data_IF_291366680676
#
_entry.id   IF_291366680676
#
_cell.length_a   1.000
_cell.length_b   1.000
_cell.length_c   1.000
_cell.angle_alpha   90.00
_cell.angle_beta   90.00
_cell.angle_gamma   90.00
#
_symmetry.space_group_name_H-M   'P 1'
#
loop_
_entity.id
_entity.type
_entity.pdbx_description
1 polymer ?
#
# COMPACT_ATOMS: atom_id res chain seq x y z
N UNK A 1 7.54 -7.35 17.71
CA UNK A 1 7.37 -5.69 17.45
C UNK A 1 5.99 -5.40 16.77
N UNK A 2 5.73 -4.19 16.72
CA UNK A 2 4.42 -3.89 16.36
C UNK A 2 4.32 -4.05 15.05
N UNK A 3 5.47 -3.34 14.92
CA UNK A 3 6.48 -3.44 13.11
C UNK A 3 5.96 -4.73 12.40
N UNK A 4 6.87 -6.12 13.03
CA UNK A 4 7.25 -6.71 12.30
C UNK A 4 5.63 -7.63 11.98
N UNK A 5 4.83 -7.70 13.02
CA UNK A 5 3.51 -7.66 13.03
C UNK A 5 2.57 -7.42 11.67
N UNK A 6 3.00 -5.69 11.53
CA UNK A 6 1.94 -5.13 10.39
C UNK A 6 2.46 -5.66 8.96
N UNK A 7 3.60 -6.05 9.20
CA UNK A 7 4.46 -6.36 7.76
C UNK A 7 4.72 -7.71 7.44
N UNK A 8 4.24 -8.49 8.44
CA UNK A 8 3.65 -9.57 8.06
C UNK A 8 2.31 -9.78 7.72
N UNK A 9 1.23 -8.83 8.53
CA UNK A 9 -0.10 -8.95 7.55
C UNK A 9 -0.22 -8.35 6.56
N UNK A 10 0.66 -7.63 5.92
CA UNK A 10 0.41 -6.69 4.82
C UNK A 10 1.08 -7.90 3.58
N UNK A 11 2.19 -8.51 4.29
CA UNK A 11 3.19 -8.80 3.23
C UNK A 11 1.82 -10.30 2.44
N UNK A 12 1.38 -10.80 3.79
CA UNK A 12 0.21 -12.29 3.36
C UNK A 12 -1.09 -11.95 2.82
N UNK A 13 -1.60 -10.46 3.41
CA UNK A 13 -2.86 -10.46 2.48
C UNK A 13 -2.57 -10.33 1.12
N UNK A 14 -1.65 -9.62 0.91
CA UNK A 14 -1.50 -9.21 -0.24
C UNK A 14 -1.15 -10.45 -0.96
N UNK A 15 -0.46 -11.38 -0.79
CA UNK A 15 -0.18 -12.64 -1.47
C UNK A 15 -1.46 -13.04 -1.78
N UNK A 16 -2.41 -13.46 -0.32
CA UNK A 16 -3.39 -14.20 -0.88
C UNK A 16 -4.37 -13.46 -2.09
N UNK A 17 -4.41 -11.89 -1.90
CA UNK A 17 -5.70 -11.14 -2.75
C UNK A 17 -4.70 -11.38 -3.80
N UNK A 18 -3.44 -11.59 -4.32
CA UNK A 18 -3.26 -12.03 -5.57
C UNK A 18 -3.30 -13.13 -6.38
N UNK A 19 -3.34 -14.04 -5.55
CA UNK A 19 -3.54 -15.72 -5.72
C UNK A 19 -5.30 -15.79 -5.97
N UNK A 20 -5.97 -14.75 -5.26
CA UNK A 20 -7.80 -15.02 -5.54
C UNK A 20 -7.93 -14.18 -7.13
N UNK A 21 -7.54 -13.25 -7.05
CA UNK A 21 -8.03 -11.95 -7.84
C UNK A 21 -6.60 -11.66 -8.86
N UNK A 22 -5.86 -12.69 -9.84
CA UNK A 22 -4.76 -12.57 -10.40
C UNK A 22 -5.49 -11.58 -11.41
N UNK A 23 -5.83 -11.44 -11.86
CA UNK A 23 -6.33 -10.24 -12.80
C UNK A 23 -6.07 -8.36 -12.36
N UNK A 24 -5.96 -8.88 -11.31
CA UNK A 24 -5.43 -7.19 -10.32
C UNK A 24 -4.31 -6.19 -11.02
N UNK A 25 -3.10 -7.42 -11.20
CA UNK A 25 -2.08 -6.90 -11.68
C UNK A 25 -2.06 -6.13 -12.77
N UNK A 26 -3.25 -5.84 -13.82
CA UNK A 26 -3.18 -4.71 -14.95
C UNK A 26 -3.86 -3.91 -14.82
N UNK A 27 -4.69 -3.81 -13.60
CA UNK A 27 -5.46 -2.41 -13.14
C UNK A 27 -5.23 -1.33 -12.15
N UNK A 28 -4.22 -1.78 -11.15
CA UNK A 28 -3.76 -1.30 -10.46
C UNK A 28 -2.52 -0.57 -10.40
N UNK A 29 -1.81 -1.24 -11.83
CA UNK A 29 0.20 -0.44 -12.17
C UNK A 29 1.29 -1.11 -10.87
N UNK A 30 0.71 -2.12 -10.48
CA UNK A 30 1.64 -3.35 -9.89
C UNK A 30 1.63 -3.82 -8.91
N UNK A 31 2.61 -4.17 -8.24
CA UNK A 31 2.24 -5.51 -7.03
C UNK A 31 2.44 -4.66 -5.66
N UNK A 32 1.65 -3.31 -6.07
CA UNK A 32 1.62 -2.73 -4.31
C UNK A 32 0.11 -2.51 -3.95
N UNK A 33 -0.14 -3.26 -3.15
CA UNK A 33 -1.80 -3.06 -2.68
C UNK A 33 -1.74 -2.33 -1.52
N UNK A 34 -0.79 -2.32 -0.72
CA UNK A 34 -0.69 -1.48 0.56
C UNK A 34 -0.01 -0.35 0.81
N UNK A 35 -0.38 1.09 0.82
CA UNK A 35 0.71 2.06 1.17
C UNK A 35 1.90 1.67 2.13
N UNK A 36 2.79 2.02 1.62
CA UNK A 36 4.58 1.59 2.60
C UNK A 36 4.17 2.00 4.32
N UNK A 37 4.11 3.41 4.32
CA UNK A 37 3.70 3.39 5.78
C UNK A 37 2.45 2.69 6.50
N UNK A 38 2.71 3.27 7.77
CA UNK A 38 1.32 2.35 8.62
C UNK A 38 1.01 3.72 9.68
N UNK A 39 0.20 3.54 10.63
CA UNK A 39 -0.75 4.57 11.69
C UNK A 39 -0.75 2.93 12.74
N UNK A 40 -0.36 3.45 13.81
CA UNK A 40 -0.39 2.69 15.34
C UNK A 40 -1.27 3.59 16.35
N UNK A 41 -1.71 3.65 17.26
CA UNK A 41 -2.41 4.11 18.02
C UNK A 41 -2.35 3.18 19.36
N UNK A 42 -2.29 3.60 20.92
CA UNK A 42 -3.15 2.88 21.90
C UNK A 42 -4.29 2.83 21.83
N UNK A 43 -5.03 2.43 22.48
CA UNK A 43 -6.60 2.15 22.20
C UNK A 43 -7.24 3.54 23.02
N UNK A 44 -7.74 4.30 21.75
CA UNK A 44 -7.84 5.36 21.76
C UNK A 44 -8.35 5.96 20.25
N UNK A 45 -9.66 6.57 20.13
CA UNK A 45 -10.10 6.58 19.04
C UNK A 45 -9.43 7.96 18.65
N UNK A 46 -8.46 8.55 17.80
CA UNK A 46 -8.23 9.94 17.73
C UNK A 46 -8.04 10.12 16.01
N UNK A 47 -9.24 10.12 15.81
CA UNK A 47 -9.56 10.92 14.34
C UNK A 47 -9.49 11.98 13.65
N UNK A 48 -8.82 12.60 14.26
CA UNK A 48 -8.11 13.54 13.68
C UNK A 48 -6.74 13.12 13.48
N UNK A 49 -6.22 12.28 14.24
CA UNK A 49 -4.88 12.14 13.76
C UNK A 49 -5.09 11.00 12.33
N UNK A 50 -6.09 10.16 12.38
CA UNK A 50 -6.36 9.02 11.09
C UNK A 50 -6.57 9.71 10.05
N UNK A 51 -7.08 11.18 10.01
CA UNK A 51 -7.09 11.81 8.88
C UNK A 51 -6.11 12.10 8.57
N UNK A 52 -5.44 12.94 9.19
CA UNK A 52 -3.98 13.64 9.13
C UNK A 52 -3.21 12.80 8.50
N UNK A 53 -3.01 11.40 8.66
CA UNK A 53 -2.39 10.58 8.65
C UNK A 53 -2.68 10.03 7.02
N UNK A 54 -4.46 9.61 6.76
CA UNK A 54 -4.23 9.53 5.71
C UNK A 54 -3.94 10.36 4.06
N UNK A 55 -4.38 11.63 4.47
CA UNK A 55 -3.97 12.86 3.75
C UNK A 55 -3.10 12.67 3.59
N UNK A 56 -1.45 12.58 4.63
CA UNK A 56 0.14 12.91 4.13
C UNK A 56 0.12 11.70 3.16
N UNK A 57 -0.46 10.69 3.64
CA UNK A 57 -0.26 8.88 2.91
C UNK A 57 -0.42 9.20 1.28
N UNK A 58 -1.77 9.59 1.91
CA UNK A 58 -2.17 10.15 -0.12
C UNK A 58 -1.82 10.78 -0.85
N UNK A 59 -0.99 11.68 -0.58
CA UNK A 59 -0.03 13.10 -1.36
C UNK A 59 1.34 12.03 -1.45
N UNK A 60 1.87 11.37 -0.59
CA UNK A 60 3.40 10.67 -0.78
C UNK A 60 3.03 9.86 -1.82
N UNK A 61 2.22 9.07 -1.82
CA UNK A 61 1.53 7.61 -2.87
C UNK A 61 1.91 8.15 -4.25
N UNK A 62 0.70 9.21 -3.93
CA UNK A 62 0.48 9.68 -5.63
C UNK A 62 2.20 9.84 -6.44
N UNK A 63 2.92 10.95 -5.23
CA UNK A 63 4.35 10.83 -6.03
C UNK A 63 4.87 9.75 -6.12
N UNK A 64 4.86 9.04 -5.54
CA UNK A 64 5.72 7.70 -5.79
C UNK A 64 4.85 6.75 -6.86
N UNK A 65 3.47 6.74 -7.10
CA UNK A 65 2.84 5.86 -8.21
C UNK A 65 3.52 6.63 -9.64
N UNK A 66 3.82 7.88 -9.66
CA UNK A 66 4.08 8.80 -10.76
C UNK A 66 5.26 8.49 -11.27
N UNK A 67 6.20 7.76 -10.29
CA UNK A 67 7.45 7.44 -10.49
C UNK A 67 7.61 5.99 -11.05
N UNK A 68 6.14 5.53 -10.93
CA UNK A 68 6.37 4.13 -11.15
C UNK A 68 5.97 3.76 -12.66
N UNK A 69 7.56 3.44 -13.92
CA UNK A 69 7.07 3.05 -15.36
C UNK A 69 7.11 1.74 -15.28
N UNK A 70 6.39 1.32 -15.66
CA UNK A 70 6.63 -0.58 -15.81
C UNK A 70 7.82 -0.75 -16.30
N UNK A 71 8.83 -1.80 -16.37
CA UNK A 71 9.97 -2.51 -16.91
C UNK A 71 9.77 -2.73 -18.00
N UNK A 72 8.25 -3.45 -18.18
CA UNK A 72 7.57 -4.68 -19.66
C UNK A 72 7.34 -3.33 -20.32
N UNK A 73 7.15 -2.00 -20.26
CA UNK A 73 6.78 -1.15 -21.29
C UNK A 73 7.53 -0.60 -21.93
N UNK A 74 8.73 -1.54 -22.54
CA UNK A 74 9.86 -1.48 -22.71
C UNK A 74 9.60 -1.25 -24.69
N UNK A 75 9.40 -0.13 -25.23
CA UNK A 75 9.08 0.04 -26.48
C UNK A 75 9.77 -1.22 -27.18
N UNK A 76 8.86 -1.78 -28.67
CA UNK A 76 9.71 -2.03 -29.30
C UNK A 76 10.25 -1.33 -30.54
#
# INVERSE_FOLDING_TARGET
SVAGFVEFLKGKSRLILHERDGDWKYKYGGWHFWCRGYYVDSVGKKEKAIAEYLRNQLKEDQITQRKFKDPLTGTK
#
